data_IF_560251619479
#
_entry.id   IF_560251619479
#
_cell.length_a   1.000
_cell.length_b   1.000
_cell.length_c   1.000
_cell.angle_alpha   90.00
_cell.angle_beta   90.00
_cell.angle_gamma   90.00
#
_symmetry.space_group_name_H-M   'P 1'
#
loop_
_entity.id
_entity.type
_entity.pdbx_description
1 polymer ?
#
# COMPACT_ATOMS: atom_id res chain seq x y z
N UNK A 1 -36.06 -11.89 7.13
CA UNK A 1 -34.63 -12.18 7.84
C UNK A 1 -35.01 -13.47 8.83
N UNK A 2 -35.27 -15.08 8.36
CA UNK A 2 -35.60 -16.01 9.10
C UNK A 2 -34.70 -16.01 10.85
N UNK A 3 -35.18 -15.82 11.88
CA UNK A 3 -34.29 -16.11 13.03
C UNK A 3 -33.18 -17.08 13.00
N UNK A 4 -33.24 -18.18 12.51
CA UNK A 4 -32.20 -19.16 12.29
C UNK A 4 -31.19 -18.69 11.59
N UNK A 5 -31.21 -17.60 10.53
CA UNK A 5 -30.33 -17.56 10.09
C UNK A 5 -29.23 -16.53 10.67
N UNK A 6 -29.72 -15.78 11.47
CA UNK A 6 -29.17 -14.52 12.53
C UNK A 6 -28.22 -15.71 13.60
N UNK A 7 -28.58 -16.75 14.15
CA UNK A 7 -28.08 -17.49 14.95
C UNK A 7 -27.12 -17.89 14.27
N UNK A 8 -26.76 -18.65 13.42
CA UNK A 8 -26.11 -19.21 12.19
C UNK A 8 -25.14 -18.00 12.29
N UNK A 9 -24.87 -16.72 11.82
CA UNK A 9 -24.30 -15.80 11.55
C UNK A 9 -23.88 -15.44 13.13
N UNK A 10 -24.28 -15.67 13.86
CA UNK A 10 -23.49 -14.84 16.12
C UNK A 10 -22.83 -16.57 15.84
N UNK A 11 -23.41 -17.73 15.52
CA UNK A 11 -22.34 -18.61 15.91
C UNK A 11 -20.71 -18.65 15.14
N UNK A 12 -21.27 -18.24 13.94
CA UNK A 12 -20.18 -18.35 12.74
C UNK A 12 -18.89 -17.06 13.51
N UNK A 13 -19.48 -15.99 13.59
CA UNK A 13 -18.51 -15.18 14.63
C UNK A 13 -18.00 -15.35 15.57
N UNK A 14 -18.92 -16.36 16.56
CA UNK A 14 -18.36 -16.58 17.81
C UNK A 14 -16.95 -18.10 17.37
N UNK A 15 -17.16 -18.91 16.44
CA UNK A 15 -16.29 -19.91 16.30
C UNK A 15 -15.14 -19.35 15.41
N UNK A 16 -15.49 -18.37 14.50
CA UNK A 16 -14.48 -17.83 14.13
C UNK A 16 -12.97 -16.93 14.79
N UNK A 17 -13.82 -16.32 15.82
CA UNK A 17 -13.41 -15.88 16.78
C UNK A 17 -12.63 -16.36 17.74
N UNK A 18 -12.52 -17.74 17.98
CA UNK A 18 -12.28 -18.65 18.97
C UNK A 18 -11.06 -19.61 18.53
N UNK A 19 -11.10 -19.88 16.97
CA UNK A 19 -10.38 -20.49 15.66
C UNK A 19 -9.13 -19.35 15.95
N UNK A 20 -9.28 -18.21 15.67
CA UNK A 20 -8.20 -17.37 15.15
C UNK A 20 -7.37 -16.93 16.78
N UNK A 21 -8.11 -17.37 17.93
CA UNK A 21 -7.27 -17.00 18.88
C UNK A 21 -6.60 -18.53 19.20
N UNK A 22 -7.30 -19.66 18.80
CA UNK A 22 -6.92 -21.04 19.46
C UNK A 22 -5.24 -21.58 18.46
N UNK A 23 -5.87 -21.00 17.18
CA UNK A 23 -5.03 -21.84 15.95
C UNK A 23 -3.74 -20.83 15.32
N UNK A 24 -3.90 -19.89 15.67
CA UNK A 24 -3.13 -18.81 15.44
C UNK A 24 -3.08 -18.42 13.58
N UNK A 25 -3.36 -17.34 13.69
CA UNK A 25 -3.71 -17.05 12.28
C UNK A 25 -2.90 -17.82 11.06
N UNK A 26 -1.68 -17.59 11.70
CA UNK A 26 0.52 -18.25 11.11
C UNK A 26 0.12 -19.88 10.86
N UNK A 27 -0.72 -20.29 11.48
CA UNK A 27 -0.97 -22.07 11.40
C UNK A 27 -1.59 -22.06 10.19
N UNK A 28 -2.68 -21.38 9.63
CA UNK A 28 -3.82 -21.67 9.10
C UNK A 28 -3.10 -21.57 7.36
N UNK A 29 -1.76 -20.95 7.30
CA UNK A 29 -1.40 -20.35 6.09
C UNK A 29 -0.15 -20.30 6.44
N UNK A 30 0.76 -21.20 6.57
CA UNK A 30 2.43 -21.39 6.47
C UNK A 30 2.91 -20.54 4.72
N UNK A 31 2.30 -21.22 4.02
CA UNK A 31 2.34 -19.93 2.38
C UNK A 31 2.84 -18.92 2.46
N UNK A 32 1.88 -18.17 3.55
CA UNK A 32 1.61 -16.69 3.90
C UNK A 32 3.18 -16.09 4.00
N UNK A 33 3.84 -17.18 5.06
CA UNK A 33 4.58 -16.52 5.87
C UNK A 33 6.46 -16.76 4.45
N UNK A 34 6.05 -17.38 3.71
CA UNK A 34 6.90 -17.50 2.68
C UNK A 34 6.91 -16.46 1.86
N UNK A 35 5.53 -16.02 0.81
CA UNK A 35 5.09 -15.13 0.82
C UNK A 35 5.20 -13.86 0.92
N UNK A 36 5.35 -13.53 2.24
CA UNK A 36 6.12 -12.07 2.51
C UNK A 36 7.56 -12.18 2.33
N UNK A 37 8.55 -13.33 2.62
CA UNK A 37 9.78 -13.68 2.44
C UNK A 37 9.79 -13.23 1.10
N UNK A 38 9.17 -13.64 0.07
CA UNK A 38 9.53 -14.08 -1.39
C UNK A 38 8.74 -11.91 -1.52
N UNK A 39 7.81 -11.59 -0.83
CA UNK A 39 7.66 -10.34 -1.19
C UNK A 39 8.92 -9.42 -0.91
N UNK A 40 9.96 -9.56 0.82
CA UNK A 40 10.74 -8.64 0.91
C UNK A 40 12.04 -9.25 -0.16
N UNK A 41 12.18 -10.11 -0.50
CA UNK A 41 13.30 -10.86 -1.27
C UNK A 41 13.21 -9.99 -2.79
N UNK A 42 11.82 -9.42 -3.16
CA UNK A 42 11.55 -9.15 -4.54
C UNK A 42 11.90 -7.51 -4.47
N UNK A 43 11.76 -7.24 -3.29
CA UNK A 43 11.71 -5.36 -3.08
C UNK A 43 13.09 -5.30 -3.03
N UNK A 44 13.92 -5.82 -2.20
CA UNK A 44 15.34 -5.89 -2.12
C UNK A 44 16.09 -6.04 -3.59
N UNK A 45 15.41 -7.26 -4.47
CA UNK A 45 16.18 -7.20 -5.51
C UNK A 45 16.09 -5.69 -6.07
N UNK A 46 14.72 -5.69 -6.66
CA UNK A 46 14.57 -4.42 -7.26
C UNK A 46 15.42 -2.42 -6.68
N UNK A 47 15.80 -2.68 -5.47
CA UNK A 47 16.62 -1.79 -4.27
C UNK A 47 18.01 -2.15 -5.14
N UNK A 48 18.26 -3.25 -5.29
CA UNK A 48 19.96 -3.72 -5.80
C UNK A 48 19.98 -3.82 -7.30
N UNK A 49 18.99 -4.11 -7.96
CA UNK A 49 18.93 -3.68 -9.67
C UNK A 49 18.74 -1.85 -9.94
N UNK A 50 18.04 -1.21 -9.14
CA UNK A 50 18.07 0.45 -9.16
C UNK A 50 19.58 0.30 -8.89
N UNK A 51 20.37 0.48 -7.84
CA UNK A 51 21.24 0.75 -7.14
C UNK A 51 22.57 0.46 -8.48
N UNK A 52 22.49 -0.74 -8.76
CA UNK A 52 23.30 -1.01 -10.30
C UNK A 52 23.05 -0.31 -11.47
N UNK A 53 22.00 -0.13 -11.54
CA UNK A 53 22.02 1.14 -12.50
C UNK A 53 21.91 1.65 -12.75
N UNK A 54 21.90 2.56 -11.62
CA UNK A 54 23.00 3.66 -10.83
C UNK A 54 24.03 3.95 -11.04
N UNK A 55 25.16 3.23 -10.87
CA UNK A 55 26.32 3.29 -11.28
C UNK A 55 26.64 2.75 -12.51
N UNK A 56 25.88 2.42 -13.36
CA UNK A 56 25.80 2.10 -14.72
C UNK A 56 25.29 3.57 -15.66
N UNK A 57 24.60 4.01 -15.05
CA UNK A 57 24.23 5.42 -16.01
C UNK A 57 26.00 6.05 -14.95
N UNK A 58 26.26 6.34 -14.09
CA UNK A 58 27.35 7.30 -13.87
C UNK A 58 28.54 7.24 -14.68
N UNK A 59 29.00 5.86 -15.15
CA UNK A 59 30.09 5.33 -15.78
C UNK A 59 29.80 5.51 -17.27
N UNK A 60 28.57 6.05 -17.68
CA UNK A 60 28.51 6.62 -19.24
C UNK A 60 28.62 8.51 -19.01
N UNK A 61 28.79 8.88 -18.06
CA UNK A 61 28.98 10.04 -17.70
C UNK A 61 30.37 10.58 -17.96
N UNK A 62 31.27 11.67 -18.73
CA UNK A 62 32.55 11.92 -19.19
C UNK A 62 33.05 13.34 -17.87
N UNK A 63 34.13 13.21 -17.59
CA UNK A 63 34.57 13.96 -15.99
C UNK A 63 34.05 15.31 -16.76
N UNK A 64 34.15 15.95 -17.88
CA UNK A 64 33.85 16.90 -18.36
C UNK A 64 32.98 18.02 -18.39
N UNK A 65 32.11 16.74 -19.08
CA UNK A 65 30.07 17.43 -19.11
C UNK A 65 29.06 16.23 -18.72
N UNK A 66 28.21 16.61 -18.10
CA UNK A 66 26.80 15.68 -17.62
C UNK A 66 25.89 16.12 -18.66
N UNK A 67 25.44 15.66 -19.16
CA UNK A 67 24.09 15.74 -20.16
C UNK A 67 23.39 15.63 -19.82
N UNK A 68 22.22 16.30 -19.91
CA UNK A 68 20.89 16.44 -19.10
C UNK A 68 19.90 15.40 -19.59
N UNK A 69 20.14 14.10 -20.59
CA UNK A 69 19.47 13.47 -20.46
C UNK A 69 20.39 12.55 -19.24
N UNK A 70 21.31 12.38 -19.08
CA UNK A 70 21.68 11.20 -17.76
C UNK A 70 20.65 11.56 -16.20
N UNK A 71 20.59 13.23 -16.05
CA UNK A 71 19.80 13.57 -15.05
C UNK A 71 18.47 13.01 -15.63
N UNK A 72 17.42 13.36 -16.72
CA UNK A 72 16.62 12.80 -16.69
C UNK A 72 16.32 11.46 -16.67
N UNK A 73 17.36 10.88 -16.73
CA UNK A 73 17.38 9.22 -16.75
C UNK A 73 17.47 8.90 -14.89
N UNK A 74 18.11 9.35 -14.59
CA UNK A 74 18.38 9.38 -13.19
C UNK A 74 17.42 9.45 -12.07
N UNK A 75 16.83 10.73 -13.09
CA UNK A 75 15.07 10.99 -11.92
C UNK A 75 14.15 10.08 -12.57
N UNK A 76 13.97 9.85 -13.40
CA UNK A 76 12.78 8.88 -13.77
C UNK A 76 13.22 7.27 -13.13
N UNK A 77 14.66 6.92 -13.36
CA UNK A 77 14.42 5.76 -12.25
C UNK A 77 14.55 5.74 -10.78
N UNK A 78 14.52 6.95 -10.52
CA UNK A 78 14.17 7.11 -8.78
C UNK A 78 12.74 7.24 -8.46
N UNK A 79 11.90 7.75 -9.47
CA UNK A 79 10.63 7.79 -9.78
C UNK A 79 10.14 6.41 -9.53
N UNK A 80 10.41 6.05 -11.10
CA UNK A 80 10.28 4.04 -10.94
C UNK A 80 10.51 3.40 -10.40
N UNK A 81 11.35 3.35 -9.30
CA UNK A 81 11.35 2.60 -8.18
C UNK A 81 10.52 3.03 -7.05
N UNK A 82 10.38 4.06 -6.40
CA UNK A 82 9.05 4.42 -5.67
C UNK A 82 7.72 3.81 -6.24
N UNK A 83 7.83 4.11 -7.55
CA UNK A 83 6.29 3.55 -8.01
C UNK A 83 6.30 1.84 -7.86
N UNK A 84 7.44 1.25 -8.26
CA UNK A 84 7.57 -0.11 -8.33
C UNK A 84 7.51 -0.62 -6.75
N UNK A 85 8.14 -0.35 -5.87
CA UNK A 85 7.54 -0.62 -4.36
C UNK A 85 6.44 -0.60 -3.76
N UNK A 86 5.67 0.69 -4.25
CA UNK A 86 4.68 0.83 -3.76
C UNK A 86 3.54 0.10 -4.55
N UNK A 87 3.51 -0.51 -6.01
CA UNK A 87 3.07 -1.07 -6.85
C UNK A 87 2.77 -2.88 -6.15
N UNK A 88 4.09 -3.44 -6.01
CA UNK A 88 4.30 -4.17 -5.52
C UNK A 88 3.42 -4.48 -3.63
N UNK A 89 4.12 -3.54 -3.11
CA UNK A 89 2.83 -3.78 -2.08
C UNK A 89 1.34 -3.69 -1.92
N UNK A 90 1.28 -2.75 -3.23
CA UNK A 90 -0.42 -2.76 -3.25
C UNK A 90 -0.54 -4.56 -4.01
N UNK A 91 -0.02 -4.68 -4.76
CA UNK A 91 0.08 -6.62 -5.47
C UNK A 91 -0.41 -7.37 -3.88
N UNK A 92 0.84 -7.28 -2.84
CA UNK A 92 0.68 -7.86 -1.70
C UNK A 92 -0.37 -7.81 -1.24
N UNK A 93 -1.08 -6.68 -0.57
CA UNK A 93 -2.01 -6.74 0.09
C UNK A 93 -2.88 -7.27 -0.84
N UNK A 94 -3.30 -7.25 -2.08
CA UNK A 94 -4.64 -7.77 -2.95
C UNK A 94 -4.33 -9.23 -2.65
N UNK A 95 -3.14 -9.91 -3.14
CA UNK A 95 -3.01 -11.37 -2.88
C UNK A 95 -2.97 -12.04 -1.49
N UNK A 96 -2.58 -11.09 -0.83
CA UNK A 96 -2.82 -11.74 1.22
C UNK A 96 -3.94 -11.33 1.37
N UNK A 97 -5.23 -10.35 1.15
CA UNK A 97 -6.99 -9.94 1.47
C UNK A 97 -7.16 -11.06 0.97
N UNK A 98 -7.60 -11.70 -0.59
CA UNK A 98 -8.17 -12.53 -1.49
C UNK A 98 -8.05 -13.73 -0.62
N UNK A 99 -6.54 -14.51 -0.39
CA UNK A 99 -6.48 -15.72 0.17
C UNK A 99 -7.40 -15.32 1.75
N UNK A 100 -7.27 -14.64 2.43
CA UNK A 100 -7.58 -14.61 4.00
C UNK A 100 -8.88 -14.40 3.88
N UNK A 101 -9.37 -13.32 3.20
CA UNK A 101 -11.19 -13.25 2.91
C UNK A 101 -11.61 -14.72 2.63
N UNK A 102 -10.87 -15.39 1.59
CA UNK A 102 -11.50 -17.10 1.36
C UNK A 102 -11.26 -18.13 2.23
N UNK A 103 -10.48 -17.93 3.37
CA UNK A 103 -10.80 -19.05 4.40
C UNK A 103 -11.56 -18.07 5.68
N UNK A 104 -11.25 -17.05 5.74
CA UNK A 104 -11.87 -16.41 6.87
C UNK A 104 -13.37 -16.24 6.75
N UNK A 105 -13.80 -16.27 5.46
CA UNK A 105 -15.62 -16.32 5.12
C UNK A 105 -15.68 -17.23 4.94
N UNK A 106 -15.26 -18.79 4.75
CA UNK A 106 -15.34 -20.05 4.28
C UNK A 106 -16.32 -21.01 5.82
N UNK A 107 -17.41 -20.87 6.13
CA UNK A 107 -17.77 -21.61 7.09
C UNK A 107 -17.29 -23.06 7.17
N UNK A 108 -16.98 -24.20 6.27
CA UNK A 108 -16.50 -24.86 6.60
C UNK A 108 -15.08 -24.94 6.11
N UNK A 109 -14.11 -25.19 7.04
CA UNK A 109 -12.66 -25.02 6.94
C UNK A 109 -12.36 -26.01 6.17
N UNK A 110 -12.87 -27.31 5.58
CA UNK A 110 -12.94 -28.34 5.13
C UNK A 110 -12.66 -28.17 3.01
N UNK A 111 -13.58 -27.07 3.28
CA UNK A 111 -13.71 -26.60 1.77
C UNK A 111 -13.30 -25.31 1.14
N UNK A 112 -11.98 -25.01 2.14
CA UNK A 112 -10.98 -24.00 1.48
C UNK A 112 -9.99 -25.02 0.53
N UNK A 113 -9.88 -24.28 -0.88
CA UNK A 113 -8.96 -24.78 -1.46
C UNK A 113 -7.66 -24.89 -0.96
N UNK A 114 -6.97 -26.39 -1.65
CA UNK A 114 -5.40 -26.77 -1.14
C UNK A 114 -4.82 -25.16 -2.06
N UNK A 115 -3.79 -24.82 -1.18
CA UNK A 115 -2.92 -23.70 -1.86
C UNK A 115 -3.04 -22.32 -2.50
N UNK A 116 -4.71 -22.03 -1.40
CA UNK A 116 -5.16 -20.66 -1.58
C UNK A 116 -4.46 -19.45 -1.97
N UNK A 117 -3.23 -19.41 -1.08
CA UNK A 117 -2.23 -18.43 -1.61
C UNK A 117 -1.50 -18.44 -2.35
N UNK A 118 -1.36 -19.13 -3.57
CA UNK A 118 -0.67 -19.56 -4.75
C UNK A 118 -2.10 -19.33 -5.62
N UNK A 119 -2.97 -19.68 -5.22
CA UNK A 119 -3.94 -19.03 -6.29
C UNK A 119 -4.63 -18.03 -6.33
N UNK A 120 -4.32 -16.91 -5.30
CA UNK A 120 -4.74 -15.55 -5.46
C UNK A 120 -3.41 -14.89 -5.62
N UNK A 121 -2.59 -14.96 -5.51
CA UNK A 121 -0.90 -14.76 -5.93
C UNK A 121 -1.38 -15.02 -8.00
N UNK A 122 -1.51 -16.00 -8.36
CA UNK A 122 -2.19 -15.37 -9.94
C UNK A 122 -3.42 -15.23 -10.38
N UNK A 123 -4.32 -15.12 -9.33
CA UNK A 123 -5.76 -14.38 -9.37
C UNK A 123 -5.04 -12.60 -9.64
N UNK A 124 -4.23 -12.41 -8.55
CA UNK A 124 -3.75 -11.27 -8.36
C UNK A 124 -2.91 -10.97 -9.68
N UNK A 125 -2.27 -11.41 -9.76
CA UNK A 125 -0.88 -10.80 -11.46
C UNK A 125 -2.03 -10.78 -12.33
N UNK A 126 -3.12 -12.17 -12.90
CA UNK A 126 -3.79 -12.02 -14.02
C UNK A 126 -4.57 -11.15 -14.24
N UNK A 127 -5.03 -10.37 -12.65
CA UNK A 127 -6.65 -9.67 -13.19
C UNK A 127 -6.35 -8.31 -12.37
N UNK A 128 -5.55 -8.04 -11.24
CA UNK A 128 -5.82 -7.01 -10.45
C UNK A 128 -4.31 -6.35 -10.54
N UNK A 129 -3.43 -6.68 -11.92
CA UNK A 129 -2.32 -6.22 -11.55
C UNK A 129 -2.65 -4.55 -12.04
N UNK A 130 -3.66 -4.00 -13.01
CA UNK A 130 -4.11 -3.05 -13.65
C UNK A 130 -4.22 -1.75 -12.16
N UNK A 131 -5.16 -2.31 -12.02
CA UNK A 131 -6.36 -1.56 -10.27
C UNK A 131 -5.11 -1.14 -9.39
N UNK A 132 -3.69 -2.39 -9.27
CA UNK A 132 -2.99 -1.74 -8.11
C UNK A 132 -1.86 -1.05 -8.59
N UNK A 133 -1.73 -1.23 -10.38
CA UNK A 133 -0.57 -0.07 -10.74
C UNK A 133 -1.16 1.22 -10.63
N UNK A 134 -2.42 1.38 -10.69
CA UNK A 134 -3.25 2.78 -10.55
C UNK A 134 -3.21 3.14 -9.50
N UNK A 135 -3.97 2.41 -8.15
CA UNK A 135 -3.69 2.85 -6.99
C UNK A 135 -2.34 3.09 -6.61
N UNK A 136 -0.97 3.07 -6.89
CA UNK A 136 0.51 2.99 -6.31
C UNK A 136 0.45 4.28 -6.89
N UNK A 137 0.12 4.56 -8.07
CA UNK A 137 0.36 5.47 -9.20
C UNK A 137 0.13 7.09 -8.60
N UNK A 138 -0.96 6.79 -7.84
CA UNK A 138 -2.08 8.33 -7.27
C UNK A 138 -0.74 8.75 -5.78
N UNK A 139 -0.90 7.52 -5.08
CA UNK A 139 0.11 7.58 -3.76
C UNK A 139 1.33 7.85 -4.39
N UNK A 140 2.18 7.88 -5.15
CA UNK A 140 3.36 8.39 -6.09
C UNK A 140 2.94 9.43 -6.15
N UNK A 141 1.99 9.84 -7.31
CA UNK A 141 1.73 11.40 -7.62
C UNK A 141 1.73 12.75 -6.51
N UNK A 142 0.84 11.85 -5.64
CA UNK A 142 0.71 12.80 -3.79
C UNK A 142 2.12 13.08 -3.32
N UNK A 143 2.96 11.74 -3.33
CA UNK A 143 4.40 11.65 -2.57
C UNK A 143 4.94 12.72 -3.16
N UNK A 144 5.46 12.45 -4.58
CA UNK A 144 5.88 13.84 -5.53
C UNK A 144 5.62 15.16 -5.20
N UNK A 145 4.37 15.96 -5.49
CA UNK A 145 3.90 16.51 -5.68
C UNK A 145 3.99 17.44 -3.42
N UNK A 146 4.14 16.52 -2.97
CA UNK A 146 4.60 17.14 -1.38
C UNK A 146 5.85 17.70 -1.09
N UNK A 147 7.03 15.93 -2.01
CA UNK A 147 8.38 16.80 -2.11
C UNK A 147 8.46 17.68 -2.93
N UNK A 148 8.04 18.15 -4.18
CA UNK A 148 8.26 19.35 -4.88
C UNK A 148 7.70 20.25 -3.90
N UNK A 149 7.04 20.74 -2.83
CA UNK A 149 6.38 21.60 -2.35
C UNK A 149 7.29 21.75 -1.40
N UNK A 150 8.21 20.89 -0.44
CA UNK A 150 8.86 21.15 0.46
C UNK A 150 10.53 21.47 -0.42
N UNK A 151 10.21 21.59 -1.58
CA UNK A 151 11.63 21.60 -2.22
C UNK A 151 11.70 23.32 -2.17
N UNK A 152 10.68 23.22 -2.59
CA UNK A 152 10.19 25.02 -3.03
C UNK A 152 10.22 26.17 -1.69
N UNK A 153 9.75 25.32 -0.56
CA UNK A 153 9.44 25.75 1.02
C UNK A 153 11.43 26.12 1.00
N UNK A 154 11.99 24.94 1.04
CA UNK A 154 13.33 25.26 1.44
C UNK A 154 14.34 26.21 0.91
N UNK A 155 13.76 26.45 -0.76
CA UNK A 155 14.76 27.31 -1.55
C UNK A 155 14.39 28.47 -2.27
N UNK A 156 12.98 28.58 -1.01
CA UNK A 156 12.39 30.16 -1.33
C UNK A 156 12.82 30.96 0.10
N UNK A 157 14.01 30.56 0.66
CA UNK A 157 14.20 31.31 1.91
C UNK A 157 15.36 32.02 2.08
N UNK A 158 16.19 31.98 0.92
CA UNK A 158 17.38 32.84 0.26
C UNK A 158 17.32 34.22 -0.35
N UNK A 159 16.14 34.77 -0.68
CA UNK A 159 16.12 35.89 -1.06
C UNK A 159 14.73 36.47 -1.04
N UNK A 160 14.31 37.46 -0.62
CA UNK A 160 14.01 38.27 -0.40
C UNK A 160 12.65 38.66 -1.73
N UNK A 161 11.07 38.79 -0.82
CA UNK A 161 9.95 39.19 -0.84
C UNK A 161 9.01 39.21 -0.02
N UNK A 162 8.78 39.61 0.87
CA UNK A 162 7.31 39.62 1.98
C UNK A 162 6.63 38.14 2.80
N UNK A 163 7.73 38.63 3.97
CA UNK A 163 8.18 37.50 4.85
C UNK A 163 6.87 36.41 5.64
N UNK A 164 5.50 37.05 5.78
CA UNK A 164 5.46 36.64 6.59
C UNK A 164 3.42 36.00 6.13
N UNK A 165 3.38 36.50 5.39
CA UNK A 165 1.93 35.94 4.11
C UNK A 165 2.18 34.45 3.56
N UNK A 166 3.41 34.77 2.96
CA UNK A 166 3.99 33.94 1.81
C UNK A 166 4.43 32.92 2.43
N UNK A 167 5.13 32.68 4.19
CA UNK A 167 5.58 31.95 4.57
C UNK A 167 4.25 30.70 5.38
N UNK A 168 3.47 31.68 5.51
CA UNK A 168 2.19 30.74 5.94
C UNK A 168 1.32 30.18 4.97
N UNK A 169 1.28 30.55 4.32
CA UNK A 169 0.40 30.17 2.74
C UNK A 169 1.22 28.86 2.34
N UNK A 170 2.67 28.69 2.26
CA UNK A 170 3.20 27.35 1.76
C UNK A 170 3.18 26.28 3.09
N UNK A 171 3.06 26.70 4.30
CA UNK A 171 3.21 25.79 5.45
C UNK A 171 1.80 25.13 5.02
N UNK A 172 0.73 26.40 5.06
CA UNK A 172 -0.79 25.66 4.82
C UNK A 172 -0.97 24.60 3.64
N UNK A 173 -0.38 25.13 2.82
CA UNK A 173 -0.22 24.13 1.86
C UNK A 173 0.16 23.09 1.85
N UNK A 174 1.13 22.60 2.59
CA UNK A 174 2.79 21.55 2.85
C UNK A 174 1.70 20.65 3.96
N UNK A 175 0.54 21.67 4.73
CA UNK A 175 -0.41 20.27 5.77
C UNK A 175 -1.30 19.68 5.25
N UNK A 176 -2.05 20.62 4.27
CA UNK A 176 -3.10 19.90 3.45
C UNK A 176 -2.89 19.04 2.75
N UNK A 177 -1.47 18.74 1.57
CA UNK A 177 -0.91 17.89 0.73
C UNK A 177 -0.76 16.60 1.45
N UNK A 178 0.01 16.87 2.70
CA UNK A 178 0.00 15.80 3.88
C UNK A 178 -1.00 15.34 4.38
N UNK A 179 -2.20 16.05 4.67
CA UNK A 179 -3.51 15.24 5.45
C UNK A 179 -3.94 14.56 4.10
N UNK A 180 -4.45 14.89 3.10
CA UNK A 180 -4.61 14.36 1.07
C UNK A 180 -4.02 12.93 1.12
N UNK A 181 -2.62 13.18 1.18
CA UNK A 181 -2.10 12.05 0.74
C UNK A 181 -1.85 10.92 2.10
N UNK A 182 -2.43 11.47 3.20
CA UNK A 182 -2.46 10.67 4.09
C UNK A 182 -3.65 9.63 4.30
N UNK A 183 -5.14 10.81 3.63
CA UNK A 183 -6.71 10.31 3.53
C UNK A 183 -6.02 9.28 2.25
N UNK A 184 -5.66 9.65 1.20
CA UNK A 184 -5.35 8.81 -0.27
C UNK A 184 -4.98 7.24 0.28
N UNK A 185 -3.69 7.29 1.01
CA UNK A 185 -2.81 6.01 1.37
C UNK A 185 -4.33 4.72 1.76
N UNK A 186 -4.70 5.71 3.09
CA UNK A 186 -5.53 5.08 3.98
C UNK A 186 -6.73 4.70 2.96
N UNK A 187 -6.98 5.31 2.09
CA UNK A 187 -8.47 4.79 1.30
C UNK A 187 -7.71 3.82 0.36
N UNK A 188 -6.93 4.30 0.03
CA UNK A 188 -6.06 2.65 -1.21
C UNK A 188 -5.61 1.84 -0.79
N UNK A 189 -5.50 1.76 0.85
CA UNK A 189 -5.16 0.15 1.68
C UNK A 189 -6.11 -0.15 1.94
N UNK A 190 -7.52 0.26 1.52
CA UNK A 190 -8.47 -0.58 2.40
C UNK A 190 -9.50 -1.00 1.18
N UNK A 191 -9.33 0.17 -0.14
CA UNK A 191 -9.00 -0.55 -1.56
C UNK A 191 -8.52 -1.71 -1.80
N UNK A 192 -7.79 -1.65 -1.37
CA UNK A 192 -6.47 -3.14 -1.98
C UNK A 192 -6.84 -4.46 -1.39
N UNK A 193 -7.88 -4.14 0.40
CA UNK A 193 -8.15 -5.20 0.90
C UNK A 193 -9.61 -5.58 0.37
N UNK A 194 -10.31 -4.73 -0.18
CA UNK A 194 -12.11 -4.45 -0.96
C UNK A 194 -11.66 -5.60 -2.21
N UNK A 195 -10.58 -5.09 -2.81
CA UNK A 195 -10.46 -5.86 -4.69
C UNK A 195 -10.13 -7.70 -4.29
N UNK A 196 -9.14 -7.44 -3.53
CA UNK A 196 -9.28 -8.86 -2.91
C UNK A 196 -10.01 -9.96 -2.32
N UNK A 197 -10.65 -8.95 -1.93
CA UNK A 197 -12.06 -9.83 -1.74
C UNK A 197 -12.70 -10.19 -2.83
N UNK A 198 -13.50 -8.65 -3.59
CA UNK A 198 -14.53 -8.95 -4.40
C UNK A 198 -14.24 -9.11 -5.67
N UNK A 199 -13.21 -8.68 -6.06
CA UNK A 199 -12.56 -8.63 -7.35
C UNK A 199 -13.09 -7.72 -8.25
N UNK A 200 -13.23 -6.42 -8.11
CA UNK A 200 -13.70 -4.91 -8.30
C UNK A 200 -12.29 -4.46 -8.77
N UNK A 201 -12.81 -3.23 -9.71
CA UNK A 201 -11.93 -2.52 -10.46
C UNK A 201 -11.53 -0.87 -8.60
N UNK A 202 -10.40 -0.72 -9.08
CA UNK A 202 -9.88 0.40 -8.20
C UNK A 202 -10.71 1.75 -7.73
N UNK A 203 -11.33 2.32 -8.62
CA UNK A 203 -11.77 3.57 -8.72
C UNK A 203 -13.63 2.63 -8.10
N UNK A 204 -14.53 1.72 -8.13
CA UNK A 204 -14.98 1.19 -7.72
C UNK A 204 -15.10 0.80 -6.03
N UNK A 205 -13.81 -0.10 -5.95
CA UNK A 205 -13.34 -0.24 -4.35
C UNK A 205 -12.89 0.95 -3.77
N UNK A 206 -12.09 1.93 -4.05
CA UNK A 206 -12.18 3.17 -4.02
C UNK A 206 -13.29 3.44 -3.46
N UNK A 207 -14.06 4.18 -3.78
CA UNK A 207 -15.77 4.93 -3.33
C UNK A 207 -16.42 4.31 -2.61
N UNK A 208 -16.28 2.72 -2.09
CA UNK A 208 -16.86 1.64 -0.98
C UNK A 208 -15.91 1.94 0.15
N UNK A 209 -14.84 2.22 -0.27
CA UNK A 209 -13.69 1.91 1.05
C UNK A 209 -13.83 3.57 1.80
N UNK A 210 -13.33 4.94 0.88
CA UNK A 210 -14.16 5.86 1.40
C UNK A 210 -15.29 6.39 1.83
N UNK A 211 -15.86 5.46 1.79
CA UNK A 211 -17.34 5.48 2.52
C UNK A 211 -17.15 5.29 4.12
N UNK A 212 -16.46 4.10 4.40
CA UNK A 212 -16.23 3.04 5.23
C UNK A 212 -15.18 4.01 6.09
N UNK A 213 -14.11 4.65 5.30
CA UNK A 213 -13.45 6.16 6.11
C UNK A 213 -13.98 6.56 6.71
N UNK A 214 -15.22 7.62 6.22
CA UNK A 214 -15.97 8.48 6.63
C UNK A 214 -16.92 8.07 8.07
N UNK A 215 -17.38 6.63 7.58
CA UNK A 215 -17.94 6.06 8.74
C UNK A 215 -17.23 5.65 10.27
N UNK A 216 -15.99 5.01 9.94
CA UNK A 216 -15.28 4.54 11.07
C UNK A 216 -13.81 5.00 11.36
N UNK A 217 -13.95 6.42 10.89
CA UNK A 217 -12.68 7.39 11.11
C UNK A 217 -11.87 6.86 12.48
N UNK A 218 -12.12 7.06 13.51
CA UNK A 218 -11.73 6.84 14.77
C UNK A 218 -11.36 5.87 15.01
N UNK A 219 -12.03 4.37 15.06
CA UNK A 219 -11.55 3.17 14.63
C UNK A 219 -10.39 2.59 14.12
N UNK A 220 -10.36 3.18 12.98
CA UNK A 220 -9.27 3.38 11.93
C UNK A 220 -8.14 3.58 12.47
N UNK A 221 -8.44 5.12 12.96
CA UNK A 221 -7.22 5.94 13.73
C UNK A 221 -6.59 5.37 14.63
N UNK A 222 -7.37 4.28 15.40
CA UNK A 222 -7.13 3.21 16.43
C UNK A 222 -6.06 2.46 16.46
N UNK A 223 -6.86 2.00 15.25
CA UNK A 223 -5.95 0.37 14.79
C UNK A 223 -4.61 0.67 14.19
N UNK A 224 -4.57 1.87 13.21
CA UNK A 224 -3.11 2.07 12.71
C UNK A 224 -2.04 2.74 13.95
N UNK A 225 -2.30 3.31 15.14
CA UNK A 225 -1.94 3.42 16.07
C UNK A 225 -1.39 2.30 16.91
N UNK A 226 -2.34 1.33 17.55
CA UNK A 226 -1.91 -0.12 17.87
C UNK A 226 -0.99 -1.09 16.18
N UNK A 227 -1.09 -0.96 15.27
CA UNK A 227 -0.60 -1.52 14.01
C UNK A 227 1.01 -0.53 14.70
N UNK A 228 1.47 0.16 14.52
CA UNK A 228 2.90 1.12 14.76
C UNK A 228 3.02 0.95 16.10
N UNK A 229 2.50 0.72 17.24
CA UNK A 229 2.71 0.13 18.46
C UNK A 229 3.91 -1.16 18.12
N UNK A 230 3.03 -2.01 17.55
CA UNK A 230 3.17 -3.46 17.38
C UNK A 230 4.18 -3.39 16.45
N UNK A 231 4.69 -2.52 15.49
CA UNK A 231 5.63 -2.99 14.26
C UNK A 231 6.80 -2.48 14.93
N UNK A 232 6.78 -1.66 15.95
CA UNK A 232 7.89 -0.86 16.99
C UNK A 232 8.11 -2.03 17.94
N UNK A 233 7.62 -2.99 18.14
CA UNK A 233 7.75 -4.00 19.32
C UNK A 233 8.62 -5.59 18.99
N UNK A 234 8.21 -5.44 17.83
CA UNK A 234 8.74 -6.42 17.03
C UNK A 234 9.94 -6.60 15.69
N UNK A 235 10.28 -4.99 15.95
CA UNK A 235 12.01 -4.83 15.58
C UNK A 235 12.92 -4.57 16.66
#
# INVERSE_FOLDING_TARGET
MVTGDAEKYSDFYRDSKDLIFKEGTMLAFPLMFFYAIAYCVVNVGFLIFNFCLYFWIESISSDDDYPAHLVLCHFVNAVALVWIICHVYGFFKVSVSGAYGTWYWSMNKKEVPKFTTLRFIYIAFRYHIGPTAFGSLIIMVCTILQILLAYVETSGVDGTLGTDLCSCGLDCCDTALYILKAVIEAVTGMAYVHIGNHGTGFIDAARVSFTLFKRNYAKIAVITQVDIYLSILIF
#
